data_IF_724179504578
#
_entry.id   IF_724179504578
#
_cell.length_a   1.000
_cell.length_b   1.000
_cell.length_c   1.000
_cell.angle_alpha   90.00
_cell.angle_beta   90.00
_cell.angle_gamma   90.00
#
_symmetry.space_group_name_H-M   'P 1'
#
loop_
_entity.id
_entity.type
_entity.pdbx_description
1 polymer ?
#
# COMPACT_ATOMS: atom_id res chain seq x y z
N UNK A 1 14.21 -26.60 -14.39
CA UNK A 1 16.02 -27.16 -15.10
C UNK A 1 15.58 -26.59 -16.06
N UNK A 2 16.56 -25.15 -17.02
CA UNK A 2 16.61 -24.88 -18.21
C UNK A 2 17.94 -26.47 -18.70
N UNK A 3 17.53 -27.07 -19.93
CA UNK A 3 18.35 -28.04 -20.76
C UNK A 3 19.68 -27.15 -21.26
N UNK A 4 20.53 -27.06 -20.69
CA UNK A 4 21.55 -26.76 -21.82
C UNK A 4 21.41 -27.09 -23.16
N UNK A 5 21.81 -26.31 -24.25
CA UNK A 5 21.83 -26.78 -25.80
C UNK A 5 22.86 -27.10 -25.83
N UNK A 6 23.36 -27.86 -26.58
CA UNK A 6 25.16 -28.25 -27.10
C UNK A 6 24.60 -27.53 -28.17
N UNK A 7 25.43 -26.83 -29.02
CA UNK A 7 25.76 -26.58 -30.42
C UNK A 7 27.21 -26.33 -30.22
N UNK A 8 27.36 -26.54 -31.82
CA UNK A 8 29.37 -26.54 -32.20
C UNK A 8 29.34 -25.09 -32.89
N UNK A 9 30.54 -24.75 -32.54
CA UNK A 9 31.06 -23.92 -32.85
C UNK A 9 32.25 -23.73 -33.86
N UNK A 10 32.00 -22.98 -35.22
CA UNK A 10 33.43 -23.16 -35.66
C UNK A 10 34.80 -22.65 -34.70
N UNK A 11 35.96 -22.72 -35.09
CA UNK A 11 37.12 -22.20 -34.36
C UNK A 11 37.44 -21.08 -35.68
N UNK A 12 37.62 -20.88 -36.78
CA UNK A 12 37.90 -20.22 -37.50
C UNK A 12 37.08 -18.81 -38.02
N UNK A 13 35.34 -19.31 -37.66
CA UNK A 13 35.01 -18.16 -38.32
C UNK A 13 33.67 -18.09 -37.27
N UNK A 14 33.45 -18.85 -36.06
CA UNK A 14 32.69 -18.18 -35.14
C UNK A 14 30.86 -18.95 -35.39
N UNK A 15 30.66 -19.39 -36.68
CA UNK A 15 29.74 -19.95 -37.09
C UNK A 15 28.99 -21.37 -36.23
N UNK A 16 27.90 -20.97 -35.84
CA UNK A 16 26.85 -21.74 -35.05
C UNK A 16 26.69 -22.89 -35.57
N UNK A 17 26.33 -24.34 -35.44
CA UNK A 17 25.30 -25.54 -35.78
C UNK A 17 25.02 -26.18 -34.72
N UNK A 18 23.47 -26.73 -34.73
CA UNK A 18 22.85 -27.46 -33.89
C UNK A 18 23.56 -28.94 -34.24
N UNK A 19 24.14 -29.29 -34.66
CA UNK A 19 24.69 -30.53 -35.15
C UNK A 19 25.74 -30.18 -35.52
N UNK A 20 26.36 -31.55 -34.96
CA UNK A 20 28.22 -31.58 -35.10
C UNK A 20 28.22 -31.93 -36.77
N UNK A 21 28.94 -31.29 -37.45
CA UNK A 21 29.62 -31.33 -39.05
C UNK A 21 30.97 -31.36 -39.16
N UNK A 22 31.45 -32.48 -39.90
CA UNK A 22 32.91 -32.70 -40.62
C UNK A 22 33.08 -31.07 -41.49
N UNK A 23 32.68 -30.70 -41.63
CA UNK A 23 32.83 -29.65 -42.57
C UNK A 23 31.58 -28.17 -41.89
N UNK A 24 32.47 -26.88 -41.75
CA UNK A 24 31.78 -25.52 -41.10
C UNK A 24 30.94 -25.75 -42.51
N UNK A 25 29.17 -25.26 -42.60
CA UNK A 25 28.30 -24.50 -43.34
C UNK A 25 28.69 -23.15 -43.61
N UNK A 26 29.14 -22.64 -42.64
CA UNK A 26 29.19 -20.50 -42.96
C UNK A 26 30.87 -20.78 -43.75
N UNK A 27 31.90 -21.08 -43.37
CA UNK A 27 33.33 -20.61 -43.58
C UNK A 27 33.72 -22.62 -44.80
N UNK A 28 33.31 -22.98 -44.63
CA UNK A 28 33.65 -24.62 -45.60
C UNK A 28 35.11 -25.42 -45.47
N UNK A 29 35.82 -25.04 -44.41
CA UNK A 29 36.64 -25.52 -43.67
C UNK A 29 36.36 -26.65 -42.97
N UNK A 30 37.53 -27.47 -43.03
CA UNK A 30 37.22 -29.23 -42.74
C UNK A 30 37.86 -28.70 -40.78
N UNK A 31 37.09 -30.12 -40.10
CA UNK A 31 37.70 -30.43 -38.62
C UNK A 31 37.80 -28.85 -37.98
N UNK A 32 36.77 -28.45 -38.11
CA UNK A 32 37.17 -26.59 -37.28
C UNK A 32 35.88 -26.91 -36.08
N UNK A 33 34.49 -27.62 -35.93
CA UNK A 33 33.09 -27.83 -35.24
C UNK A 33 33.98 -28.35 -34.17
N UNK A 34 33.77 -27.40 -32.92
CA UNK A 34 34.01 -28.36 -31.41
C UNK A 34 32.83 -27.59 -30.45
N UNK A 35 32.40 -28.56 -30.28
CA UNK A 35 31.33 -28.48 -28.90
C UNK A 35 31.47 -27.49 -28.16
N UNK A 36 30.61 -26.58 -28.20
CA UNK A 36 29.94 -25.47 -26.69
C UNK A 36 28.88 -25.52 -26.29
N UNK A 37 28.44 -25.94 -24.87
CA UNK A 37 27.77 -25.53 -23.99
C UNK A 37 27.34 -24.18 -24.33
N UNK A 38 26.27 -23.57 -25.22
CA UNK A 38 25.56 -22.51 -25.35
C UNK A 38 24.84 -22.24 -23.83
N UNK A 39 25.32 -22.06 -22.71
CA UNK A 39 24.41 -21.87 -21.56
C UNK A 39 23.69 -20.84 -21.73
N UNK A 40 22.29 -21.38 -22.30
CA UNK A 40 21.21 -20.57 -22.60
C UNK A 40 21.39 -19.19 -21.47
N UNK A 41 21.80 -18.01 -21.90
CA UNK A 41 21.30 -16.72 -21.40
C UNK A 41 20.02 -16.52 -20.61
N UNK A 42 19.75 -16.88 -19.14
CA UNK A 42 18.64 -16.41 -18.79
C UNK A 42 18.94 -15.40 -18.34
N UNK A 43 17.99 -14.60 -18.72
CA UNK A 43 18.32 -12.96 -19.07
C UNK A 43 17.92 -12.80 -17.13
N UNK A 44 19.08 -11.98 -17.11
CA UNK A 44 19.61 -11.88 -15.60
C UNK A 44 18.46 -10.96 -14.93
N UNK A 45 18.10 -11.90 -14.30
CA UNK A 45 16.46 -11.25 -13.89
C UNK A 45 16.87 -10.76 -12.23
N UNK A 46 18.35 -11.01 -12.09
CA UNK A 46 18.89 -10.47 -10.93
C UNK A 46 19.97 -9.06 -10.96
N UNK A 47 19.93 -8.66 -12.14
CA UNK A 47 21.01 -7.81 -12.60
C UNK A 47 20.94 -6.62 -11.03
N UNK A 48 21.75 -6.38 -10.93
CA UNK A 48 22.03 -5.40 -9.81
C UNK A 48 20.96 -3.83 -10.43
N UNK A 49 20.77 -3.14 -8.89
CA UNK A 49 20.12 -2.17 -9.31
C UNK A 49 20.77 -1.11 -9.41
N UNK A 50 22.49 -1.30 -9.44
CA UNK A 50 23.21 0.02 -9.88
C UNK A 50 24.25 -0.62 -10.80
N UNK A 51 24.05 0.54 -11.82
CA UNK A 51 24.76 -0.22 -13.38
C UNK A 51 26.65 0.33 -12.53
N UNK A 52 26.86 0.41 -11.31
CA UNK A 52 28.41 0.40 -11.03
C UNK A 52 27.98 0.36 -9.57
N UNK A 53 28.58 -1.03 -8.95
CA UNK A 53 28.97 -1.41 -8.04
C UNK A 53 30.12 -0.80 -7.42
N UNK A 54 30.37 0.47 -7.26
CA UNK A 54 31.28 0.88 -6.26
C UNK A 54 30.97 0.89 -4.85
N UNK A 55 31.89 0.85 -4.31
CA UNK A 55 32.01 0.80 -2.96
C UNK A 55 32.32 2.27 -2.04
N UNK A 56 31.26 2.56 -1.46
CA UNK A 56 31.37 4.14 -1.19
C UNK A 56 31.22 4.41 0.16
N UNK A 57 32.24 4.81 0.38
CA UNK A 57 31.54 5.60 2.10
C UNK A 57 30.74 6.06 2.56
N UNK A 58 29.89 5.58 3.48
CA UNK A 58 28.59 6.17 4.17
C UNK A 58 28.53 7.71 4.03
N UNK A 59 29.59 8.42 4.37
CA UNK A 59 29.50 9.32 4.76
C UNK A 59 30.58 10.53 3.33
N UNK A 60 30.47 9.81 2.05
CA UNK A 60 30.72 9.68 1.05
C UNK A 60 29.40 10.52 0.04
N UNK A 61 28.74 9.75 0.81
CA UNK A 61 27.10 9.74 -0.18
C UNK A 61 26.39 11.12 0.42
N UNK A 62 26.79 11.89 -1.06
CA UNK A 62 25.73 12.79 -0.49
C UNK A 62 24.45 12.85 -0.09
N UNK A 63 24.08 12.82 0.99
CA UNK A 63 22.89 13.18 0.89
C UNK A 63 22.26 14.69 0.61
N UNK A 64 21.68 14.65 -0.53
CA UNK A 64 20.91 15.70 -0.89
C UNK A 64 19.79 15.86 -0.36
N UNK A 65 19.55 16.81 0.01
CA UNK A 65 18.13 16.82 0.95
C UNK A 65 16.89 15.91 0.01
N UNK A 66 16.67 14.45 0.73
CA UNK A 66 15.47 14.07 0.19
C UNK A 66 13.99 14.30 -0.55
N UNK A 67 14.10 15.14 -1.48
CA UNK A 67 12.96 16.08 -1.74
C UNK A 67 11.76 15.42 -1.88
N UNK A 68 10.77 15.20 -0.72
CA UNK A 68 9.43 14.69 -0.96
C UNK A 68 8.69 15.33 -2.00
N UNK A 69 7.69 14.66 -2.76
CA UNK A 69 6.83 15.55 -3.54
C UNK A 69 5.48 15.33 -2.70
N UNK A 70 4.90 16.90 -2.18
CA UNK A 70 3.61 16.87 -1.57
C UNK A 70 2.50 16.60 -2.89
N UNK A 71 1.42 15.75 -1.91
CA UNK A 71 0.40 15.82 -2.69
C UNK A 71 -0.78 16.62 -2.44
N UNK A 72 -0.68 17.73 -1.66
CA UNK A 72 -1.13 18.81 -1.43
C UNK A 72 -2.64 18.55 -0.57
N UNK A 73 -2.69 17.13 -0.83
CA UNK A 73 -3.47 17.03 0.11
C UNK A 73 -2.77 16.41 2.14
N UNK A 74 -2.59 17.07 3.00
CA UNK A 74 -2.19 17.03 4.33
C UNK A 74 -2.58 15.59 4.47
N UNK A 75 -3.61 15.01 5.11
CA UNK A 75 -4.04 13.77 5.53
C UNK A 75 -3.17 12.45 4.49
N UNK A 76 -3.37 12.90 3.43
CA UNK A 76 -2.47 11.61 2.55
C UNK A 76 -1.22 11.70 3.07
N UNK A 77 -0.54 13.08 2.53
CA UNK A 77 0.75 13.63 3.02
C UNK A 77 1.40 12.87 4.60
N UNK A 78 0.43 12.99 5.68
CA UNK A 78 1.05 12.66 6.92
C UNK A 78 1.56 11.28 6.63
N UNK A 79 0.96 10.27 6.05
CA UNK A 79 0.50 8.64 5.47
C UNK A 79 1.66 8.21 4.92
N UNK A 80 2.30 9.22 4.07
CA UNK A 80 3.47 9.05 3.23
C UNK A 80 4.26 9.47 3.93
N UNK A 81 4.60 10.41 5.23
CA UNK A 81 5.65 11.17 6.01
C UNK A 81 6.26 11.96 5.18
N UNK A 82 5.45 12.97 4.50
CA UNK A 82 5.28 14.18 4.28
C UNK A 82 5.15 14.26 2.72
N UNK A 83 5.08 13.17 1.96
CA UNK A 83 5.22 12.88 0.45
C UNK A 83 5.88 11.79 -0.49
N UNK A 84 6.01 11.44 -1.25
CA UNK A 84 6.19 10.85 -2.80
C UNK A 84 7.51 11.62 -2.27
N UNK A 85 8.64 10.35 -2.76
CA UNK A 85 10.06 9.77 -2.60
C UNK A 85 10.66 9.56 -3.81
N UNK A 86 11.32 10.54 -4.53
CA UNK A 86 12.10 9.88 -5.80
C UNK A 86 12.95 8.50 -5.77
N UNK A 87 12.31 7.61 -6.35
CA UNK A 87 12.74 6.04 -6.54
C UNK A 87 11.72 5.46 -5.80
N UNK A 88 10.98 5.99 -4.85
CA UNK A 88 10.27 5.21 -4.02
C UNK A 88 9.22 4.38 -4.34
N UNK A 89 8.68 3.36 -3.54
CA UNK A 89 7.34 2.50 -4.06
C UNK A 89 6.86 2.66 -2.78
N UNK A 90 5.27 3.22 -3.21
CA UNK A 90 4.09 2.96 -2.16
C UNK A 90 3.08 1.95 -2.99
N UNK A 91 2.77 0.79 -1.69
CA UNK A 91 1.80 -0.09 -1.99
C UNK A 91 0.44 0.10 -1.45
N UNK A 92 -0.81 0.75 -2.00
CA UNK A 92 -1.60 1.09 -1.73
C UNK A 92 -3.12 -0.18 -1.43
N UNK A 93 -3.31 -0.49 -0.61
CA UNK A 93 -4.15 -1.53 -0.54
C UNK A 93 -5.47 -1.68 0.25
N UNK A 94 -6.29 -2.20 0.32
CA UNK A 94 -7.87 -2.17 0.54
C UNK A 94 -8.85 -2.61 -0.14
N UNK A 95 -9.82 -2.82 -0.09
CA UNK A 95 -11.14 -3.59 -0.89
C UNK A 95 -11.93 -2.47 -2.13
N UNK A 96 -11.90 -3.58 -3.14
CA UNK A 96 -12.75 -2.83 -4.36
C UNK A 96 -13.62 -1.97 -3.93
N UNK A 97 -13.77 -0.33 -4.58
CA UNK A 97 -14.55 0.69 -4.29
C UNK A 97 -14.28 1.39 -2.90
N UNK A 98 -13.40 1.21 -2.20
CA UNK A 98 -13.37 1.93 -1.16
C UNK A 98 -12.88 3.27 -1.32
N UNK A 99 -12.23 3.31 -2.34
CA UNK A 99 -12.12 4.97 -2.85
C UNK A 99 -10.42 5.27 -3.19
N UNK A 100 -9.62 4.32 -3.41
CA UNK A 100 -7.96 4.19 -3.86
C UNK A 100 -7.87 4.90 -5.18
N UNK A 101 -8.46 4.85 -6.04
CA UNK A 101 -7.68 4.91 -7.50
C UNK A 101 -8.88 6.66 -7.45
N UNK A 102 -9.72 6.83 -6.48
CA UNK A 102 -10.12 8.47 -6.36
C UNK A 102 -9.34 9.47 -5.46
N UNK A 103 -8.75 9.16 -4.40
CA UNK A 103 -7.63 9.37 -3.80
C UNK A 103 -6.66 9.98 -4.53
N UNK A 104 -5.82 8.71 -5.08
CA UNK A 104 -5.04 8.84 -6.14
C UNK A 104 -5.06 10.26 -7.67
N UNK A 105 -6.31 9.88 -7.75
CA UNK A 105 -6.60 10.92 -8.89
C UNK A 105 -6.43 12.59 -8.67
N UNK A 106 -7.31 12.47 -7.58
CA UNK A 106 -7.19 14.05 -6.73
C UNK A 106 -5.87 14.66 -6.81
N UNK A 107 -5.04 13.82 -5.74
CA UNK A 107 -3.42 13.61 -5.62
C UNK A 107 -2.51 14.08 -7.08
N UNK A 108 -2.69 13.00 -7.91
CA UNK A 108 -2.26 13.62 -8.83
C UNK A 108 -2.55 14.37 -9.93
N UNK A 109 -3.62 15.26 -9.74
CA UNK A 109 -4.85 16.71 -9.76
C UNK A 109 -3.74 17.87 -8.87
N UNK A 110 -3.78 17.76 -7.96
CA UNK A 110 -3.31 19.00 -7.41
C UNK A 110 -1.67 18.92 -7.70
N UNK A 111 -0.82 17.65 -7.53
CA UNK A 111 0.61 17.28 -8.01
C UNK A 111 0.94 18.29 -9.03
N UNK A 112 0.12 18.41 -10.33
CA UNK A 112 0.33 18.84 -11.51
C UNK A 112 0.09 20.17 -11.40
N UNK A 113 -0.95 20.59 -10.76
CA UNK A 113 -1.85 21.93 -10.82
C UNK A 113 -0.83 22.61 -10.13
N UNK A 114 0.18 22.18 -8.93
CA UNK A 114 0.65 23.12 -7.66
C UNK A 114 1.53 24.22 -8.51
N UNK A 115 1.85 25.31 -8.28
CA UNK A 115 2.51 26.12 -8.91
C UNK A 115 3.80 26.60 -7.87
N UNK A 116 3.89 26.09 -7.19
CA UNK A 116 4.26 26.30 -5.86
C UNK A 116 5.89 25.19 -5.90
N UNK A 117 5.49 24.06 -6.56
CA UNK A 117 6.50 23.11 -6.96
C UNK A 117 6.66 23.16 -8.02
N UNK A 118 7.74 22.36 -8.40
CA UNK A 118 8.43 21.95 -9.77
C UNK A 118 7.62 21.25 -10.38
N UNK A 119 7.32 21.25 -12.21
CA UNK A 119 6.32 20.73 -12.89
C UNK A 119 6.98 19.07 -12.72
N UNK A 120 5.83 18.60 -12.30
CA UNK A 120 5.80 17.27 -12.02
C UNK A 120 5.15 16.18 -13.43
N UNK A 121 5.58 15.41 -14.00
CA UNK A 121 5.23 15.07 -14.94
C UNK A 121 4.78 13.34 -14.37
N UNK A 122 3.23 13.07 -14.25
CA UNK A 122 2.61 11.86 -14.02
C UNK A 122 2.25 11.06 -15.13
N UNK A 123 2.33 9.32 -15.14
CA UNK A 123 1.49 8.77 -15.65
C UNK A 123 0.87 8.00 -15.02
N UNK A 124 -0.72 7.73 -15.44
CA UNK A 124 -1.35 6.56 -14.68
C UNK A 124 -1.57 5.60 -15.49
N UNK A 125 -1.40 3.95 -15.01
CA UNK A 125 -1.60 3.25 -15.78
C UNK A 125 -2.14 2.50 -15.17
N UNK A 126 -3.90 2.29 -16.12
CA UNK A 126 -4.56 1.76 -15.99
C UNK A 126 -5.06 0.17 -16.69
N UNK A 127 -5.32 -0.31 -15.80
CA UNK A 127 -4.94 -2.18 -15.86
C UNK A 127 -6.58 -2.71 -16.51
N UNK A 128 -7.44 -1.98 -15.39
CA UNK A 128 -8.69 -1.68 -14.99
C UNK A 128 -10.03 -1.10 -15.93
N UNK A 129 -9.92 0.29 -15.94
CA UNK A 129 -10.70 1.12 -16.39
C UNK A 129 -9.94 1.90 -18.12
N UNK A 130 -11.29 2.42 -18.49
CA UNK A 130 -10.64 2.94 -19.80
C UNK A 130 -10.34 4.00 -19.68
N UNK A 131 -9.48 4.69 -20.53
CA UNK A 131 -9.24 5.69 -20.26
C UNK A 131 -10.42 7.04 -20.32
N UNK A 132 -11.86 6.43 -21.02
CA UNK A 132 -13.06 7.57 -21.26
C UNK A 132 -13.58 7.66 -19.90
N UNK A 133 -13.67 6.43 -18.78
CA UNK A 133 -13.66 5.75 -17.54
C UNK A 133 -13.50 6.74 -16.43
N UNK A 134 -12.09 6.92 -16.98
CA UNK A 134 -11.13 7.46 -16.17
C UNK A 134 -11.07 9.12 -15.96
N UNK A 135 -11.66 9.76 -17.68
CA UNK A 135 -11.62 10.65 -17.52
C UNK A 135 -13.24 11.50 -17.18
N UNK A 136 -14.21 10.70 -17.56
CA UNK A 136 -15.20 10.72 -16.73
C UNK A 136 -15.58 10.46 -14.92
N UNK A 137 -14.53 10.10 -14.71
CA UNK A 137 -14.32 10.43 -13.12
C UNK A 137 -13.37 10.95 -13.07
N UNK A 138 -12.87 11.70 -13.22
CA UNK A 138 -12.18 12.92 -13.37
C UNK A 138 -13.15 14.57 -13.59
N UNK A 139 -13.68 14.28 -14.11
CA UNK A 139 -14.39 15.37 -14.30
C UNK A 139 -15.87 15.49 -13.57
N UNK A 140 -16.59 14.13 -12.87
CA UNK A 140 -17.19 14.37 -12.24
C UNK A 140 -17.01 14.62 -10.49
N UNK A 141 -15.14 14.68 -10.30
CA UNK A 141 -14.51 15.11 -8.84
C UNK A 141 -14.37 16.13 -9.72
N UNK A 142 -14.58 17.07 -10.68
CA UNK A 142 -14.61 18.63 -10.79
C UNK A 142 -12.86 18.91 -11.12
N UNK A 143 -11.67 17.57 -11.40
CA UNK A 143 -10.34 18.00 -11.54
C UNK A 143 -9.85 18.70 -12.48
N UNK A 144 -9.23 19.37 -12.16
CA UNK A 144 -7.96 19.55 -13.60
C UNK A 144 -6.79 18.54 -13.75
N UNK A 145 -7.24 17.50 -14.85
CA UNK A 145 -6.08 16.76 -15.37
C UNK A 145 -5.32 17.07 -16.64
N UNK A 146 -5.40 17.68 -17.16
CA UNK A 146 -4.72 18.33 -18.32
C UNK A 146 -3.38 17.70 -18.63
N UNK A 147 -2.16 17.78 -17.35
CA UNK A 147 -0.91 17.35 -17.22
C UNK A 147 -1.13 16.24 -16.50
N UNK A 148 -1.80 15.22 -16.49
CA UNK A 148 -1.95 13.30 -16.00
C UNK A 148 -2.02 13.02 -17.63
N UNK A 149 -1.06 11.98 -17.78
CA UNK A 149 -0.91 11.11 -19.01
C UNK A 149 -1.56 9.56 -18.66
N UNK A 150 -2.35 9.10 -19.59
CA UNK A 150 -3.11 7.44 -19.22
C UNK A 150 -2.49 6.84 -19.61
N UNK A 151 -1.60 5.38 -19.64
CA UNK A 151 -1.53 4.60 -20.28
C UNK A 151 -2.20 3.52 -20.31
N UNK A 152 -3.18 3.21 -20.96
CA UNK A 152 -4.43 1.87 -20.63
C UNK A 152 -3.68 0.41 -21.25
N UNK A 153 -2.35 -0.64 -20.83
CA UNK A 153 -1.61 -1.07 -20.85
C UNK A 153 -1.39 -2.21 -19.93
N UNK A 154 -1.80 -3.45 -19.74
CA UNK A 154 -1.25 -4.77 -18.82
C UNK A 154 -0.08 -5.32 -18.79
N UNK A 155 0.59 -5.21 -20.10
CA UNK A 155 1.66 -5.89 -19.90
C UNK A 155 3.12 -5.17 -19.66
N UNK A 156 3.71 -5.58 -18.72
CA UNK A 156 4.34 -5.40 -18.14
C UNK A 156 6.29 -4.30 -19.04
N UNK A 157 6.24 -5.32 -19.75
CA UNK A 157 7.49 -4.81 -21.02
C UNK A 157 7.71 -3.50 -21.81
N UNK A 158 5.97 -3.07 -21.80
CA UNK A 158 5.32 -2.33 -22.66
C UNK A 158 5.33 -1.44 -21.86
N UNK A 159 4.80 -1.39 -20.59
CA UNK A 159 4.54 0.12 -19.45
C UNK A 159 6.01 0.24 -19.08
N UNK A 160 7.42 -0.48 -18.93
CA UNK A 160 9.02 -0.43 -18.47
C UNK A 160 9.08 1.03 -19.84
N UNK A 161 8.97 0.43 -21.00
CA UNK A 161 9.29 1.00 -21.92
C UNK A 161 9.35 2.28 -22.14
N UNK A 162 7.54 2.36 -21.82
CA UNK A 162 7.01 3.73 -21.50
C UNK A 162 7.35 4.60 -20.57
N UNK A 163 7.68 4.19 -19.35
CA UNK A 163 8.41 4.77 -18.18
C UNK A 163 9.52 5.04 -19.00
N UNK A 164 10.01 4.88 -19.34
CA UNK A 164 12.40 4.79 -20.06
C UNK A 164 12.11 5.99 -20.80
N UNK A 165 11.22 5.96 -21.48
CA UNK A 165 11.31 6.70 -23.02
C UNK A 165 10.25 7.92 -22.06
N UNK A 166 9.55 7.99 -21.57
CA UNK A 166 8.67 9.68 -21.01
C UNK A 166 9.40 9.82 -19.47
N UNK A 167 10.21 9.05 -18.93
CA UNK A 167 11.06 9.93 -17.50
C UNK A 167 10.43 10.82 -16.73
N UNK A 168 8.52 9.79 -16.09
CA UNK A 168 7.89 10.70 -15.19
C UNK A 168 8.45 11.03 -14.41
N UNK A 169 7.68 11.76 -13.71
CA UNK A 169 8.12 11.96 -11.88
C UNK A 169 7.71 10.87 -11.02
N UNK A 170 6.43 10.92 -11.43
CA UNK A 170 5.51 9.83 -10.57
C UNK A 170 4.59 9.05 -11.94
N UNK A 171 4.55 7.45 -10.98
CA UNK A 171 3.65 6.56 -11.50
C UNK A 171 2.75 6.09 -11.07
N UNK A 172 1.54 5.94 -11.60
CA UNK A 172 0.23 5.26 -10.88
C UNK A 172 0.21 3.86 -11.61
N UNK A 173 0.18 2.41 -11.16
CA UNK A 173 -0.43 1.47 -11.38
C UNK A 173 -1.64 1.15 -11.02
N UNK A 174 -2.76 0.83 -12.05
CA UNK A 174 -4.05 0.61 -10.97
C UNK A 174 -4.89 -0.60 -11.98
N UNK A 175 -5.02 -1.78 -11.55
CA UNK A 175 -4.02 -2.75 -10.52
C UNK A 175 -2.92 -3.59 -11.07
N UNK A 176 -2.51 -3.37 -9.94
CA UNK A 176 -1.07 -4.53 -9.86
C UNK A 176 -1.53 -5.85 -10.17
N UNK A 177 -2.66 -6.05 -9.89
CA UNK A 177 -3.40 -7.45 -10.13
C UNK A 177 -3.51 -7.81 -11.86
N UNK A 178 -3.80 -6.86 -12.47
CA UNK A 178 -4.54 -6.76 -14.01
C UNK A 178 -2.25 -7.27 -14.80
N UNK A 179 -1.59 -6.22 -14.14
CA UNK A 179 -0.22 -6.41 -14.86
C UNK A 179 0.73 -7.86 -14.99
N UNK A 180 0.75 -8.43 -16.19
CA UNK A 180 1.67 -9.42 -16.58
C UNK A 180 2.97 -9.68 -17.22
N UNK A 181 3.76 -10.20 -17.27
CA UNK A 181 4.68 -10.27 -17.84
C UNK A 181 4.50 -11.36 -18.85
N UNK A 182 5.43 -11.40 -19.94
CA UNK A 182 5.14 -12.28 -21.34
C UNK A 182 6.43 -13.31 -20.57
N UNK A 183 7.66 -13.23 -19.91
CA UNK A 183 8.34 -13.95 -19.35
C UNK A 183 7.59 -14.98 -18.49
N UNK A 184 6.51 -14.91 -17.76
CA UNK A 184 5.88 -15.80 -16.96
C UNK A 184 4.99 -16.94 -17.38
N UNK A 185 4.98 -18.27 -17.36
CA UNK A 185 3.94 -18.91 -17.70
C UNK A 185 3.01 -18.89 -16.95
N UNK A 186 2.67 -17.88 -15.80
CA UNK A 186 1.66 -18.00 -14.80
C UNK A 186 0.66 -17.23 -15.34
N UNK A 187 -0.97 -17.47 -15.01
CA UNK A 187 -1.74 -16.67 -14.96
C UNK A 187 -1.48 -15.26 -14.70
N UNK A 188 -2.25 -14.26 -15.39
CA UNK A 188 -2.23 -12.45 -14.87
C UNK A 188 -2.68 -12.91 -13.38
N UNK A 189 -2.44 -12.13 -12.73
CA UNK A 189 -3.37 -11.95 -11.20
C UNK A 189 -2.31 -12.93 -10.03
N UNK A 190 -1.84 -14.31 -11.14
CA UNK A 190 -1.38 -15.24 -9.90
C UNK A 190 -0.20 -14.32 -8.79
N UNK A 191 -0.37 -14.89 -7.60
CA UNK A 191 0.82 -14.80 -6.96
C UNK A 191 2.35 -14.41 -7.49
N UNK A 192 2.79 -15.18 -8.24
CA UNK A 192 3.74 -15.47 -8.63
C UNK A 192 3.81 -14.17 -9.79
N UNK A 193 3.42 -13.75 -10.60
CA UNK A 193 2.66 -12.13 -11.63
C UNK A 193 3.08 -11.35 -10.73
N UNK A 194 2.17 -11.24 -9.79
CA UNK A 194 2.18 -9.69 -8.98
C UNK A 194 3.65 -10.05 -8.34
N UNK A 195 4.46 -10.48 -7.70
CA UNK A 195 5.93 -10.62 -6.93
C UNK A 195 6.41 -10.09 -8.44
N UNK A 196 6.63 -10.84 -9.39
CA UNK A 196 7.75 -10.24 -10.15
C UNK A 196 7.36 -9.06 -11.06
N UNK A 197 6.12 -8.79 -10.97
CA UNK A 197 6.08 -7.47 -11.82
C UNK A 197 6.10 -6.55 -10.47
N UNK A 198 6.33 -6.52 -9.68
CA UNK A 198 6.08 -5.54 -8.73
C UNK A 198 7.55 -5.81 -8.73
N UNK A 199 8.22 -6.52 -8.24
CA UNK A 199 9.64 -6.37 -7.64
C UNK A 199 10.45 -5.34 -9.54
N UNK A 200 10.33 -5.97 -10.20
CA UNK A 200 11.00 -5.87 -11.86
C UNK A 200 10.07 -4.22 -11.71
N UNK A 201 9.43 -3.76 -11.43
CA UNK A 201 8.45 -2.18 -11.36
C UNK A 201 9.47 -1.41 -10.19
N UNK A 202 9.41 -2.13 -8.86
CA UNK A 202 10.45 -1.72 -7.69
C UNK A 202 12.31 -1.08 -8.37
N UNK A 203 12.16 -2.07 -9.13
CA UNK A 203 14.15 -1.72 -9.84
C UNK A 203 14.04 -0.64 -10.48
N UNK A 204 12.82 -0.13 -11.76
CA UNK A 204 12.91 0.37 -12.64
C UNK A 204 12.45 1.88 -11.67
N UNK A 205 11.82 2.39 -11.04
CA UNK A 205 11.38 2.58 -9.72
C UNK A 205 12.54 3.62 -9.74
N UNK A 206 13.79 3.08 -8.67
CA UNK A 206 15.05 3.19 -7.86
C UNK A 206 16.16 3.62 -9.05
N UNK A 207 15.61 3.06 -10.42
CA UNK A 207 17.18 2.85 -11.12
C UNK A 207 16.95 4.30 -12.19
N UNK A 208 15.43 4.93 -11.86
CA UNK A 208 15.04 6.50 -12.79
C UNK A 208 14.53 7.59 -11.58
N UNK A 209 14.84 6.97 -10.32
CA UNK A 209 14.08 7.99 -9.48
C UNK A 209 12.75 8.26 -9.44
N UNK A 210 12.10 7.35 -10.27
CA UNK A 210 10.39 7.66 -10.12
C UNK A 210 9.41 7.20 -8.78
N UNK A 211 8.76 8.16 -8.36
CA UNK A 211 8.29 7.71 -7.39
C UNK A 211 6.74 6.52 -8.00
N UNK A 212 6.90 5.70 -7.62
CA UNK A 212 5.95 4.68 -8.06
C UNK A 212 4.88 4.18 -6.86
N UNK A 213 3.37 4.44 -7.26
CA UNK A 213 2.48 4.10 -6.42
C UNK A 213 1.30 2.70 -7.69
N UNK A 214 1.77 1.37 -6.34
CA UNK A 214 1.01 0.15 -6.72
C UNK A 214 -0.19 0.62 -6.16
N UNK A 215 -1.46 0.30 -6.88
CA UNK A 215 -2.85 -0.17 -6.09
C UNK A 215 -2.88 -1.53 -6.31
N UNK A 216 -3.24 -2.03 -5.17
CA UNK A 216 -3.89 -3.70 -4.84
C UNK A 216 -5.36 -3.63 -4.05
N UNK A 217 -5.82 -4.80 -4.44
CA UNK A 217 -6.99 -5.60 -3.58
C UNK A 217 -6.65 -6.19 -2.74
N UNK A 218 -7.21 -5.89 -1.61
CA UNK A 218 -7.64 -6.90 -0.70
C UNK A 218 -8.15 -7.68 -0.61
N UNK A 219 -8.37 -9.11 -0.53
CA UNK A 219 -9.61 -10.05 -0.54
C UNK A 219 -9.27 -10.54 1.21
N UNK A 220 -11.03 -10.38 1.69
CA UNK A 220 -10.85 -9.78 3.17
C UNK A 220 -10.67 -12.00 3.53
N UNK A 221 -10.92 -12.52 2.44
CA UNK A 221 -9.67 -14.32 3.54
C UNK A 221 -8.50 -14.31 2.69
N UNK A 222 -7.45 -13.48 2.71
CA UNK A 222 -5.78 -13.98 2.67
C UNK A 222 -5.53 -14.57 1.32
N UNK A 223 -6.33 -14.96 0.63
CA UNK A 223 -6.06 -16.42 -0.09
C UNK A 223 -5.54 -16.12 -2.13
N UNK A 224 -6.08 -14.94 -2.15
CA UNK A 224 -5.57 -14.36 -3.69
C UNK A 224 -3.74 -13.14 -3.04
N UNK A 225 -3.07 -13.08 -3.87
CA UNK A 225 -1.66 -12.15 -4.00
C UNK A 225 -2.06 -10.80 -3.35
N UNK A 226 -2.38 -11.18 -2.39
CA UNK A 226 -2.68 -9.93 -1.40
C UNK A 226 -1.61 -9.17 -1.04
N UNK A 227 -1.48 -7.75 -0.66
CA UNK A 227 -0.42 -7.47 -0.07
C UNK A 227 0.66 -7.61 0.68
N UNK A 228 0.55 -8.53 1.54
CA UNK A 228 1.74 -9.29 2.54
C UNK A 228 2.65 -9.89 1.60
N UNK A 229 1.92 -10.00 0.10
CA UNK A 229 3.49 -10.66 -0.72
C UNK A 229 4.47 -9.80 -1.26
N UNK A 230 3.54 -8.42 -1.13
CA UNK A 230 4.76 -7.05 -1.88
C UNK A 230 4.67 -6.50 -0.61
N UNK A 231 4.66 -6.92 0.84
CA UNK A 231 5.52 -5.82 1.48
C UNK A 231 6.91 -5.75 2.21
N UNK A 232 7.73 -6.93 1.90
CA UNK A 232 8.68 -6.83 1.44
C UNK A 232 9.67 -6.22 0.31
N UNK A 233 8.69 -6.39 -0.96
CA UNK A 233 9.51 -5.57 -2.19
C UNK A 233 9.45 -4.19 -2.09
N UNK A 234 8.00 -3.29 -1.52
CA UNK A 234 8.09 -1.93 -1.66
C UNK A 234 8.57 -0.95 -0.29
N UNK A 235 8.58 0.17 -0.51
CA UNK A 235 9.12 0.94 0.68
C UNK A 235 8.10 1.29 1.35
N UNK A 236 6.66 1.61 1.25
CA UNK A 236 5.42 2.23 2.43
C UNK A 236 4.53 1.05 1.76
N UNK A 237 3.59 1.23 2.60
CA UNK A 237 2.66 0.39 2.69
C UNK A 237 1.28 1.01 2.92
N UNK A 238 0.48 1.20 2.39
CA UNK A 238 -0.61 1.91 3.11
C UNK A 238 -2.14 0.84 3.02
N UNK A 239 -2.83 1.02 3.98
CA UNK A 239 -4.25 0.86 4.22
C UNK A 239 -5.08 1.30 4.11
N UNK A 240 -6.15 1.34 2.98
CA UNK A 240 -7.63 1.82 3.35
C UNK A 240 -8.17 0.91 3.97
N UNK A 241 -9.15 1.42 5.38
CA UNK A 241 -9.83 0.98 6.06
C UNK A 241 -11.20 1.78 6.21
N UNK A 242 -12.52 1.20 6.22
CA UNK A 242 -13.58 1.51 6.28
C UNK A 242 -14.61 0.75 6.16
N UNK A 243 -15.61 0.79 6.71
CA UNK A 243 -17.30 0.34 6.54
C UNK A 243 -17.97 1.16 5.04
N UNK A 244 -18.61 -0.23 3.65
CA UNK A 244 -18.83 1.05 3.10
C UNK A 244 -19.86 1.83 3.34
N UNK A 245 -20.86 1.35 4.50
CA UNK A 245 -21.54 2.17 5.09
C UNK A 245 -21.54 3.17 5.63
N UNK A 246 -20.35 3.47 5.69
CA UNK A 246 -19.44 4.99 6.33
C UNK A 246 -19.03 6.10 5.21
N UNK A 247 -19.44 6.82 6.05
CA UNK A 247 -18.98 8.19 5.40
C UNK A 247 -17.46 8.50 5.06
N UNK A 248 -17.48 7.90 6.03
CA UNK A 248 -15.36 8.12 6.80
C UNK A 248 -14.48 7.58 6.05
N UNK A 249 -13.40 7.54 5.18
CA UNK A 249 -12.41 6.58 4.95
C UNK A 249 -11.18 6.94 5.63
N UNK A 250 -10.18 5.67 6.39
CA UNK A 250 -9.67 5.67 6.59
C UNK A 250 -7.89 5.11 5.74
N UNK A 251 -6.84 5.66 5.80
CA UNK A 251 -5.55 5.42 5.36
C UNK A 251 -4.48 4.91 6.24
N UNK A 252 -3.84 3.78 6.35
CA UNK A 252 -3.25 3.57 7.50
C UNK A 252 -2.01 3.25 6.88
N UNK A 253 -0.70 3.58 7.70
CA UNK A 253 1.03 3.69 7.15
C UNK A 253 0.88 2.40 8.22
N UNK A 254 1.03 0.77 6.93
CA UNK A 254 1.15 -0.07 8.40
C UNK A 254 3.00 0.38 8.36
N UNK A 255 3.79 -0.09 7.08
CA UNK A 255 4.99 -0.05 6.80
C UNK A 255 5.63 1.39 6.15
N UNK A 256 5.85 1.85 6.59
CA UNK A 256 6.99 3.40 5.71
C UNK A 256 8.38 3.06 6.36
N UNK A 257 8.97 3.57 5.10
CA UNK A 257 10.22 3.80 5.23
C UNK A 257 11.20 5.19 5.10
N UNK A 258 9.99 6.01 4.98
CA UNK A 258 10.68 7.56 4.79
C UNK A 258 9.47 8.44 6.20
N UNK A 259 9.09 8.27 7.09
CA UNK A 259 8.10 8.37 8.03
C UNK A 259 8.02 7.34 9.50
N UNK A 260 7.08 7.79 10.15
CA UNK A 260 6.54 6.93 11.39
C UNK A 260 4.91 5.80 10.57
N UNK A 261 5.82 4.65 10.81
CA UNK A 261 4.22 3.95 11.23
C UNK A 261 3.24 3.97 11.83
N UNK A 262 2.03 3.45 11.38
CA UNK A 262 0.85 3.24 11.94
C UNK A 262 0.65 5.10 12.03
N UNK A 263 0.72 6.04 11.06
CA UNK A 263 0.19 7.10 10.87
C UNK A 263 -1.08 6.64 10.12
N UNK A 264 -2.02 7.62 11.00
CA UNK A 264 -3.62 7.72 10.30
C UNK A 264 -3.73 9.15 9.57
N UNK A 265 -4.45 8.84 7.97
CA UNK A 265 -5.27 9.74 7.06
C UNK A 265 -6.54 9.57 7.32
N UNK A 266 -7.44 10.75 7.81
CA UNK A 266 -9.13 10.51 7.76
C UNK A 266 -9.30 11.23 6.85
N UNK A 267 -10.23 10.66 6.04
CA UNK A 267 -11.32 11.39 4.72
C UNK A 267 -12.49 11.12 4.98
N UNK A 268 -13.55 12.21 4.58
CA UNK A 268 -15.13 12.06 4.29
C UNK A 268 -15.11 11.98 2.81
N UNK A 269 -15.83 10.82 2.46
CA UNK A 269 -16.27 10.48 1.17
C UNK A 269 -17.37 11.38 1.08
N UNK A 270 -17.32 11.86 -0.12
CA UNK A 270 -18.37 13.30 -0.88
C UNK A 270 -18.53 13.23 -1.84
N UNK A 271 -19.49 13.92 -2.55
CA UNK A 271 -20.25 13.65 -4.19
C UNK A 271 -18.99 13.67 -4.73
N UNK A 272 -17.84 14.96 -4.35
CA UNK A 272 -16.96 15.62 -5.07
C UNK A 272 -15.18 14.61 -4.57
N UNK A 273 -15.89 13.91 -4.35
CA UNK A 273 -14.47 12.39 -3.80
C UNK A 273 -14.27 12.70 -2.31
N UNK A 274 -12.59 12.43 -1.95
CA UNK A 274 -12.33 12.01 -0.32
C UNK A 274 -11.54 13.57 -0.09
N UNK A 275 -12.17 14.01 0.83
CA UNK A 275 -12.52 15.43 1.39
C UNK A 275 -11.55 15.07 2.75
N UNK A 276 -10.37 15.69 3.04
CA UNK A 276 -9.43 15.53 4.30
C UNK A 276 -10.42 15.81 5.92
N UNK A 277 -10.12 15.46 6.52
CA UNK A 277 -10.93 15.85 8.11
C UNK A 277 -9.81 16.56 8.87
N UNK A 278 -9.83 17.55 8.99
CA UNK A 278 -9.01 18.27 9.51
C UNK A 278 -9.19 18.21 11.49
N UNK A 279 -10.28 17.79 11.81
CA UNK A 279 -9.94 17.53 13.41
C UNK A 279 -11.25 16.09 13.50
N UNK A 280 -10.22 14.47 13.43
CA UNK A 280 -10.66 13.34 13.29
C UNK A 280 -11.31 13.38 14.79
N UNK A 281 -11.08 13.70 15.98
CA UNK A 281 -11.77 13.02 17.03
C UNK A 281 -12.91 13.64 16.85
N UNK A 282 -13.21 14.29 16.12
CA UNK A 282 -14.58 15.01 16.22
C UNK A 282 -15.90 13.69 15.57
N UNK A 283 -15.22 12.62 15.07
CA UNK A 283 -15.60 11.39 14.29
C UNK A 283 -16.01 10.25 15.48
N UNK A 284 -15.17 10.59 16.83
CA UNK A 284 -14.81 9.38 17.68
C UNK A 284 -15.08 9.79 18.92
N UNK A 285 -16.27 11.22 18.80
CA UNK A 285 -17.10 11.91 20.07
C UNK A 285 -18.62 11.79 19.50
N UNK A 286 -19.48 11.36 20.44
CA UNK A 286 -20.80 11.74 20.63
C UNK A 286 -21.48 13.50 20.88
N UNK A 287 -21.93 13.96 19.88
CA UNK A 287 -22.37 15.18 20.29
C UNK A 287 -23.60 15.24 21.55
N UNK A 288 -22.80 14.99 22.86
CA UNK A 288 -23.83 15.44 24.10
C UNK A 288 -24.20 16.39 24.27
N UNK A 289 -25.24 17.32 24.69
CA UNK A 289 -25.34 18.77 25.26
C UNK A 289 -25.32 18.85 27.07
N UNK A 290 -25.49 17.91 27.31
CA UNK A 290 -25.51 17.15 28.75
C UNK A 290 -24.37 16.06 29.39
N UNK A 291 -23.79 15.82 30.20
CA UNK A 291 -23.15 14.87 31.27
C UNK A 291 -24.50 13.81 31.34
N UNK A 292 -23.56 13.08 30.46
CA UNK A 292 -24.27 11.37 30.40
C UNK A 292 -23.80 10.00 31.29
N UNK A 293 -23.86 9.73 31.95
CA UNK A 293 -23.56 8.51 32.59
C UNK A 293 -23.22 7.12 31.74
N UNK A 294 -22.56 6.08 32.02
CA UNK A 294 -22.02 5.37 31.04
C UNK A 294 -21.29 6.26 29.24
N UNK A 295 -20.33 6.82 29.94
CA UNK A 295 -19.32 7.61 28.68
C UNK A 295 -18.40 8.12 29.68
N UNK A 296 -17.22 8.43 28.79
CA UNK A 296 -15.57 8.43 29.52
C UNK A 296 -15.42 8.73 28.05
N UNK A 297 -14.40 10.29 27.83
CA UNK A 297 -13.56 10.36 26.90
C UNK A 297 -12.44 9.90 27.02
N UNK A 298 -11.35 9.62 26.58
CA UNK A 298 -9.94 9.05 26.48
C UNK A 298 -9.01 9.58 25.48
N UNK A 299 -7.67 9.40 26.03
CA UNK A 299 -6.95 9.97 24.08
C UNK A 299 -6.19 8.58 23.89
N UNK A 300 -6.10 8.21 22.89
CA UNK A 300 -5.27 7.11 22.31
C UNK A 300 -5.08 7.97 21.26
N UNK A 301 -3.00 7.15 21.04
CA UNK A 301 -2.05 7.39 19.86
C UNK A 301 -2.14 6.61 18.66
N UNK A 302 -2.54 7.46 17.51
CA UNK A 302 -2.54 6.76 16.65
C UNK A 302 -1.34 7.75 15.31
N UNK A 303 0.18 6.19 15.39
CA UNK A 303 1.09 6.97 14.97
C UNK A 303 1.43 8.11 16.26
N UNK A 304 1.81 9.15 15.27
CA UNK A 304 2.19 10.18 15.68
C UNK A 304 1.22 11.64 16.53
N UNK A 305 -0.15 10.90 16.05
CA UNK A 305 -1.08 11.69 16.03
C UNK A 305 -2.18 11.43 17.29
N UNK A 306 -2.44 12.18 18.10
CA UNK A 306 -3.13 12.32 19.64
C UNK A 306 -4.60 11.89 19.16
N UNK A 307 -5.69 11.22 19.51
CA UNK A 307 -7.46 11.04 19.07
C UNK A 307 -7.68 11.01 20.45
N UNK A 308 -8.84 11.74 20.64
CA UNK A 308 -10.14 12.22 21.81
C UNK A 308 -11.33 10.63 21.10
N UNK A 309 -11.22 9.80 21.52
CA UNK A 309 -11.77 8.61 21.50
C UNK A 309 -13.32 8.62 23.13
N UNK A 310 -14.27 8.28 22.69
CA UNK A 310 -15.34 8.05 23.67
C UNK A 310 -15.50 6.46 23.78
N UNK A 311 -15.44 6.48 25.36
CA UNK A 311 -15.90 5.33 25.54
C UNK A 311 -17.35 4.82 26.22
N UNK A 312 -18.47 4.22 25.42
CA UNK A 312 -19.47 3.96 26.36
C UNK A 312 -19.30 2.68 27.03
N UNK A 313 -20.27 2.65 27.96
CA UNK A 313 -20.55 1.86 28.93
C UNK A 313 -22.03 1.62 28.99
N UNK A 314 -22.60 0.13 28.72
CA UNK A 314 -23.95 -0.32 29.69
C UNK A 314 -23.68 -1.28 30.64
N UNK A 315 -23.85 -1.09 31.56
CA UNK A 315 -24.00 -2.07 32.37
C UNK A 315 -25.53 -2.27 32.68
N UNK A 316 -26.20 -3.21 33.24
CA UNK A 316 -27.27 -4.14 33.28
C UNK A 316 -27.59 -5.34 33.93
N UNK A 317 -28.73 -5.45 35.04
CA UNK A 317 -29.05 -6.60 35.42
C UNK A 317 -28.70 -7.90 34.31
N UNK A 318 -28.50 -9.21 34.81
CA UNK A 318 -28.00 -10.56 33.78
C UNK A 318 -29.82 -10.98 33.56
N UNK A 319 -29.89 -11.13 32.05
CA UNK A 319 -31.32 -11.69 32.62
C UNK A 319 -31.30 -13.15 31.95
N UNK A 320 -29.88 -13.87 31.95
CA UNK A 320 -29.70 -15.38 31.55
C UNK A 320 -28.91 -15.72 32.73
N UNK A 321 -28.42 -17.68 32.50
CA UNK A 321 -27.47 -18.02 33.68
C UNK A 321 -26.18 -17.55 33.42
N UNK A 322 -25.89 -16.95 32.30
CA UNK A 322 -24.13 -16.59 32.40
C UNK A 322 -24.24 -14.94 32.13
N UNK A 323 -23.91 -14.18 33.08
CA UNK A 323 -23.82 -12.57 32.64
C UNK A 323 -23.13 -12.84 31.19
N UNK A 324 -23.52 -11.33 30.28
CA UNK A 324 -22.62 -11.08 29.08
C UNK A 324 -21.94 -10.23 28.88
N UNK A 325 -20.81 -10.39 28.82
CA UNK A 325 -19.60 -9.44 28.04
C UNK A 325 -18.93 -9.12 27.16
N UNK A 326 -19.73 -7.89 26.42
CA UNK A 326 -19.34 -7.63 25.15
C UNK A 326 -18.24 -6.04 25.07
N UNK A 327 -17.61 -6.49 24.45
CA UNK A 327 -16.24 -5.54 23.88
C UNK A 327 -16.23 -5.27 22.46
N UNK A 328 -16.83 -3.92 21.83
CA UNK A 328 -16.84 -3.42 20.11
C UNK A 328 -15.63 -2.54 20.37
N UNK A 329 -14.50 -2.71 19.48
CA UNK A 329 -13.59 -1.98 19.77
C UNK A 329 -12.53 -2.32 20.54
N UNK A 330 -12.74 -3.30 21.72
CA UNK A 330 -11.76 -3.94 22.85
C UNK A 330 -11.53 -5.12 22.46
N UNK A 331 -10.77 -5.48 22.78
CA UNK A 331 -10.27 -7.27 23.07
C UNK A 331 -11.04 -7.77 24.03
N UNK A 332 -11.91 -8.72 23.98
CA UNK A 332 -12.60 -9.14 25.27
C UNK A 332 -12.65 -9.91 26.10
N UNK A 333 -10.84 -10.29 26.27
CA UNK A 333 -10.32 -11.03 27.23
C UNK A 333 -9.83 -9.65 28.01
N UNK A 334 -9.63 -8.73 27.66
CA UNK A 334 -8.96 -7.45 28.07
C UNK A 334 -10.10 -6.65 29.16
N UNK A 335 -11.36 -6.76 28.66
CA UNK A 335 -12.75 -6.57 29.52
C UNK A 335 -13.11 -7.16 30.70
N UNK A 336 -13.18 -8.58 30.44
CA UNK A 336 -12.68 -9.51 31.56
C UNK A 336 -11.86 -9.46 32.65
N UNK A 337 -10.75 -9.02 32.46
CA UNK A 337 -9.41 -8.52 32.89
C UNK A 337 -10.04 -7.42 34.20
N UNK A 338 -10.18 -6.43 33.41
CA UNK A 338 -10.30 -5.23 33.85
C UNK A 338 -11.26 -5.43 35.44
N UNK A 339 -12.82 -5.78 34.61
CA UNK A 339 -13.70 -6.24 35.55
C UNK A 339 -13.31 -7.30 36.89
N UNK A 340 -12.43 -7.64 36.28
CA UNK A 340 -11.62 -8.51 37.74
C UNK A 340 -11.06 -7.59 38.77
N UNK A 341 -10.28 -6.64 37.60
CA UNK A 341 -9.63 -5.73 39.24
C UNK A 341 -10.68 -4.98 39.54
N UNK A 342 -11.50 -3.94 38.52
CA UNK A 342 -12.55 -3.57 39.37
C UNK A 342 -12.85 -3.92 40.63
N UNK A 343 -13.46 -5.45 40.69
CA UNK A 343 -14.25 -5.51 42.14
C UNK A 343 -13.12 -6.24 42.92
N UNK A 344 -12.02 -6.54 42.64
CA UNK A 344 -11.13 -6.98 44.03
C UNK A 344 -10.53 -5.55 44.10
N UNK A 345 -9.75 -4.73 43.84
CA UNK A 345 -9.48 -3.30 44.00
C UNK A 345 -10.42 -1.68 44.16
N UNK A 346 -11.28 -2.12 43.05
CA UNK A 346 -12.28 -1.05 43.28
C UNK A 346 -13.53 -1.10 44.11
N UNK A 347 -13.50 -2.78 44.70
CA UNK A 347 -14.41 -2.67 45.80
C UNK A 347 -16.43 -2.85 44.79
N UNK A 348 -15.94 -2.91 43.11
CA UNK A 348 -17.29 -2.71 42.54
C UNK A 348 -17.30 -4.06 42.46
N UNK A 349 -18.37 -4.89 42.19
CA UNK A 349 -19.03 -5.94 42.07
C UNK A 349 -20.26 -6.13 40.57
N UNK A 350 -19.38 -6.48 39.50
CA UNK A 350 -20.32 -6.62 38.54
C UNK A 350 -20.53 -8.02 37.43
N UNK A 351 -20.03 -9.12 38.67
CA UNK A 351 -20.35 -10.31 38.40
C UNK A 351 -21.56 -11.21 37.68
N UNK A 352 -23.01 -10.59 38.61
CA UNK A 352 -23.93 -10.80 38.33
C UNK A 352 -24.83 -9.76 37.21
N UNK A 353 -24.02 -9.15 36.54
CA UNK A 353 -24.35 -7.68 35.33
C UNK A 353 -24.22 -8.41 34.05
N UNK A 354 -25.00 -8.05 32.98
CA UNK A 354 -24.40 -7.80 31.83
C UNK A 354 -23.29 -6.66 31.66
N UNK A 355 -22.21 -6.85 30.86
CA UNK A 355 -21.41 -5.45 30.58
C UNK A 355 -21.25 -5.14 29.40
N UNK A 356 -21.44 -4.20 28.58
CA UNK A 356 -21.19 -3.71 27.53
C UNK A 356 -20.41 -2.81 26.85
N UNK A 357 -19.15 -2.98 26.29
CA UNK A 357 -18.67 -1.59 26.58
C UNK A 357 -18.21 -1.26 25.00
N UNK A 358 -18.31 -0.30 24.20
CA UNK A 358 -18.38 0.40 22.75
C UNK A 358 -17.55 1.53 22.51
N UNK A 359 -16.36 1.17 22.19
CA UNK A 359 -15.50 2.35 21.22
C UNK A 359 -16.46 3.29 20.22
N UNK A 360 -16.85 4.92 20.31
CA UNK A 360 -17.32 5.25 19.38
C UNK A 360 -16.58 5.47 17.99
N UNK A 361 -16.99 5.48 16.57
CA UNK A 361 -16.45 5.00 15.51
C UNK A 361 -15.49 3.99 15.20
N UNK A 362 -15.91 2.80 15.76
CA UNK A 362 -15.48 1.61 15.49
C UNK A 362 -13.96 1.54 15.76
N UNK A 363 -13.52 2.05 16.19
CA UNK A 363 -11.49 2.21 16.32
C UNK A 363 -11.17 0.74 17.18
N UNK A 364 -10.29 0.28 16.66
CA UNK A 364 -9.81 -0.90 17.85
C UNK A 364 -8.71 -0.35 18.37
N UNK A 365 -9.21 -0.42 19.97
CA UNK A 365 -8.08 0.12 20.66
C UNK A 365 -7.38 -1.30 21.54
N UNK A 366 -6.03 -1.02 21.11
CA UNK A 366 -5.12 -2.11 21.76
C UNK A 366 -4.33 -1.06 22.46
N UNK A 367 -3.85 0.07 23.59
CA UNK A 367 -3.56 0.98 24.55
C UNK A 367 -3.77 0.49 25.51
N UNK A 368 -3.55 0.46 26.93
CA UNK A 368 -3.50 0.00 28.09
C UNK A 368 -3.89 1.64 28.47
N UNK A 369 -3.18 2.76 28.16
CA UNK A 369 -4.03 4.34 28.59
C UNK A 369 -5.57 3.99 28.76
N UNK A 370 -6.13 3.72 27.80
CA UNK A 370 -7.95 3.33 27.46
C UNK A 370 -8.58 2.75 29.28
N UNK A 371 -7.91 2.23 29.89
CA UNK A 371 -8.40 0.82 30.47
C UNK A 371 -9.18 1.96 31.87
N UNK A 372 -8.32 2.91 32.50
CA UNK A 372 -9.02 3.76 33.37
C UNK A 372 -10.68 3.94 32.54
N UNK A 373 -10.69 4.85 31.76
CA UNK A 373 -11.73 4.96 30.79
C UNK A 373 -12.99 4.01 30.62
N UNK A 374 -12.31 3.32 30.49
CA UNK A 374 -13.27 1.96 30.41
C UNK A 374 -13.59 1.58 31.52
N UNK A 375 -13.38 1.39 33.03
CA UNK A 375 -13.58 1.37 34.06
C UNK A 375 -14.32 2.72 34.49
N UNK A 376 -14.00 3.81 34.26
CA UNK A 376 -14.83 4.73 34.55
C UNK A 376 -16.47 4.85 34.17
N UNK A 377 -16.45 4.61 32.76
CA UNK A 377 -17.64 4.35 31.95
C UNK A 377 -18.44 3.64 32.24
N UNK A 378 -17.74 2.13 33.11
CA UNK A 378 -18.63 1.28 33.46
C UNK A 378 -18.94 1.77 34.65
N UNK A 379 -18.29 2.40 36.14
CA UNK A 379 -18.50 3.11 36.55
C UNK A 379 -19.42 4.12 36.92
N UNK A 380 -19.86 4.68 35.81
CA UNK A 380 -20.77 6.04 35.99
C UNK A 380 -21.83 6.07 35.73
#
# INVERSE_FOLDING_TARGET
MAKNKIAYVCTECGGQSTKWQGQCPHCMTWNTMVESIIEASVPNRYASLTQTSELKKLNEVKMSAVYKRTTCISEFDRVLGGGFVPGGVVLIGGDPGIGKSTLLIQALSHMTNDKTQAACKVIYVSGEESPQQIAMRAKRLELEVSDIFILSEINLEKIIQSIEKNKPDVVVIDSIQTIYSEELQSAPGSVTQVRECSAQLTRIAKQLEVSMILVGHVTKEGSLAGPRVLEHIVDTVLYFEGDQNSSFRMVRAFKNRFGAVNELGVFAMTEKGLREVTNPSALFLSHHHEEVSGSCITVTQEGTRPLLIEIQALVDNAHGASPKRLGVGLEQNRLSMLLAVLHRHGGIACFDQDVFVNAVGGVKITEPGVDLAILCAIVS
#
